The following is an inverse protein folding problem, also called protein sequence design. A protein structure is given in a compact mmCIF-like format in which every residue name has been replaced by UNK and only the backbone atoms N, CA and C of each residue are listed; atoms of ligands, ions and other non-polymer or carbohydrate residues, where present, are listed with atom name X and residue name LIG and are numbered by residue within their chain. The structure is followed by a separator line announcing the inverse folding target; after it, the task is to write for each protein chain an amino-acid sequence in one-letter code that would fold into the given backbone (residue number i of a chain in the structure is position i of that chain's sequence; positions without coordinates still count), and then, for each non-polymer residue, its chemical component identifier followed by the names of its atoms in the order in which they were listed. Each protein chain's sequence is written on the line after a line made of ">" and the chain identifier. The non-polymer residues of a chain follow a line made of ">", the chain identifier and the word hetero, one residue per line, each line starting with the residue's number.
data_IF_905953544389
#
_entry.id   IF_905953544389
#
_cell.length_a   1.000
_cell.length_b   1.000
_cell.length_c   1.000
_cell.angle_alpha   90.00
_cell.angle_beta   90.00
_cell.angle_gamma   90.00
#
_symmetry.space_group_name_H-M   'P 1'
#
loop_
_entity.id
_entity.type
_entity.pdbx_description
1 polymer ?
#
# COMPACT_ATOMS: atom_id res chain seq x y z
N UNK A 1 11.61 2.53 1.35
CA UNK A 1 11.68 4.21 2.21
C UNK A 1 10.04 2.93 3.70
N UNK A 2 10.79 2.68 4.78
CA UNK A 2 9.67 1.66 5.55
C UNK A 2 8.59 2.50 6.34
N UNK A 3 7.24 2.54 5.78
CA UNK A 3 6.23 2.76 5.85
C UNK A 3 6.28 2.31 7.30
N UNK A 4 7.00 2.54 8.91
CA UNK A 4 6.30 2.82 9.96
C UNK A 4 5.30 3.43 10.21
N UNK A 5 4.16 3.20 10.12
CA UNK A 5 2.97 3.72 10.31
C UNK A 5 2.63 3.33 12.21
N UNK A 6 3.19 4.21 13.01
CA UNK A 6 3.02 4.55 14.40
C UNK A 6 1.52 3.96 14.74
N UNK A 7 1.03 3.26 14.43
CA UNK A 7 -0.42 2.72 14.86
C UNK A 7 -0.77 2.09 16.04
N UNK A 8 -0.90 2.75 16.97
CA UNK A 8 -1.56 2.00 18.35
C UNK A 8 -2.33 0.59 18.84
N UNK A 9 -1.18 -0.44 18.77
CA UNK A 9 -1.70 -1.86 19.28
C UNK A 9 -2.69 -2.76 18.43
N UNK A 10 -3.13 -2.23 17.49
CA UNK A 10 -4.33 -2.96 16.66
C UNK A 10 -3.59 -2.83 15.39
N UNK A 11 -2.84 -2.54 14.58
CA UNK A 11 -2.16 -2.51 12.94
C UNK A 11 -1.62 -4.45 13.11
N UNK A 12 -2.11 -5.37 12.56
CA UNK A 12 -1.49 -6.52 12.57
C UNK A 12 -1.11 -6.39 10.58
N UNK A 13 0.50 -5.98 11.09
CA UNK A 13 1.53 -5.93 9.83
C UNK A 13 1.95 -6.74 8.97
N UNK A 14 0.70 -6.89 7.91
CA UNK A 14 0.92 -8.30 7.18
C UNK A 14 1.58 -7.73 6.21
N UNK A 15 2.07 -6.77 5.60
CA UNK A 15 2.66 -7.08 4.50
C UNK A 15 4.06 -5.80 4.47
N UNK A 16 5.13 -6.95 4.50
CA UNK A 16 6.77 -6.36 4.65
C UNK A 16 7.05 -6.52 3.11
N UNK A 17 6.20 -6.23 2.35
CA UNK A 17 7.21 -6.56 0.75
C UNK A 17 8.52 -5.21 0.22
N UNK A 18 9.39 -5.45 -0.04
CA UNK A 18 10.42 -4.91 -0.49
C UNK A 18 9.83 -3.97 -2.04
N UNK A 19 9.14 -2.61 -1.73
CA UNK A 19 9.12 -2.03 -2.68
C UNK A 19 9.85 -0.99 -2.77
N UNK A 20 10.11 0.36 -4.27
CA UNK A 20 10.81 1.68 -3.94
C UNK A 20 9.78 2.13 -3.19
N UNK A 21 10.39 3.36 -3.57
CA UNK A 21 9.60 4.24 -2.89
C UNK A 21 7.70 4.98 -3.08
N UNK A 22 7.00 5.04 -2.18
CA UNK A 22 5.62 5.24 -2.83
C UNK A 22 5.67 6.49 -3.31
N UNK A 23 5.38 7.14 -3.98
CA UNK A 23 4.49 8.94 -4.37
C UNK A 23 3.55 8.82 -4.10
N UNK A 24 2.43 8.45 -4.34
CA UNK A 24 0.80 8.10 -4.29
C UNK A 24 -0.04 6.88 -3.99
N UNK A 25 -0.86 6.72 -2.98
CA UNK A 25 -1.64 5.68 -2.67
C UNK A 25 -2.93 6.36 -2.83
N UNK A 26 -3.77 5.59 -3.55
CA UNK A 26 -5.67 6.52 -3.74
C UNK A 26 -6.27 4.81 -3.63
N UNK A 27 -7.31 4.57 -3.17
CA UNK A 27 -8.70 3.35 -2.55
C UNK A 27 -9.52 3.63 -3.62
N UNK A 28 -10.11 3.05 -4.07
CA UNK A 28 -11.02 2.99 -5.01
C UNK A 28 -12.92 2.74 -4.04
N UNK A 29 -13.56 3.80 -4.33
CA UNK A 29 -14.54 4.05 -3.17
C UNK A 29 -15.38 2.96 -3.06
N UNK A 30 -15.95 1.44 -4.11
CA UNK A 30 -16.37 0.65 -4.25
C UNK A 30 -16.19 -0.55 -4.61
N UNK A 31 -14.36 -0.59 -4.88
CA UNK A 31 -13.98 -1.87 -4.46
C UNK A 31 -12.91 -2.08 -3.97
N UNK A 32 -12.54 -3.01 -3.79
CA UNK A 32 -10.89 -3.42 -2.75
C UNK A 32 -9.73 -3.05 -3.47
N UNK A 33 -9.46 -2.09 -4.23
CA UNK A 33 -8.76 -1.82 -4.99
C UNK A 33 -8.20 -0.58 -4.63
N UNK A 34 -6.68 -1.19 -4.35
CA UNK A 34 -5.82 0.02 -3.86
C UNK A 34 -4.46 0.18 -5.07
N UNK A 35 -4.72 1.50 -5.62
CA UNK A 35 -3.70 2.01 -6.38
C UNK A 35 -2.71 2.61 -5.59
N UNK A 36 -0.88 2.46 -6.25
CA UNK A 36 -0.32 3.17 -5.80
C UNK A 36 0.84 3.34 -6.99
N UNK A 37 1.28 4.64 -6.60
CA UNK A 37 2.06 4.94 -7.67
C UNK A 37 3.50 4.92 -7.05
N UNK A 38 4.65 4.47 -7.52
CA UNK A 38 5.89 4.46 -6.99
C UNK A 38 6.81 5.70 -8.06
N UNK A 39 7.70 6.48 -7.17
CA UNK A 39 8.72 7.12 -8.10
C UNK A 39 9.61 6.68 -8.83
N UNK A 40 9.69 5.12 -9.28
CA UNK A 40 10.18 4.97 -10.13
C UNK A 40 9.53 5.06 -11.60
N UNK A 41 8.20 5.24 -11.51
CA UNK A 41 6.94 5.38 -12.77
C UNK A 41 6.05 4.85 -12.31
N UNK A 42 6.26 3.44 -11.89
CA UNK A 42 5.77 2.21 -12.17
C UNK A 42 4.66 2.63 -10.95
N UNK A 43 3.24 2.34 -11.76
CA UNK A 43 2.17 2.15 -11.75
C UNK A 43 1.23 0.49 -11.04
N UNK A 44 1.03 0.47 -9.78
CA UNK A 44 0.49 -1.06 -9.09
C UNK A 44 -0.44 -1.00 -8.83
N UNK A 45 -1.31 -2.10 -9.01
CA UNK A 45 -2.56 -2.23 -8.24
C UNK A 45 -2.89 -3.36 -7.55
N UNK A 46 -3.80 -3.28 -6.40
CA UNK A 46 -3.95 -4.15 -5.19
C UNK A 46 -4.87 -4.47 -4.88
N UNK A 47 -5.42 -5.73 -4.74
CA UNK A 47 -6.59 -6.17 -4.31
C UNK A 47 -6.29 -6.37 -2.77
N UNK A 48 -6.66 -5.61 -1.99
CA UNK A 48 -6.30 -5.95 -0.46
C UNK A 48 -7.43 -6.84 0.17
N UNK A 49 -7.94 -7.44 -0.09
CA UNK A 49 -8.85 -8.53 0.06
C UNK A 49 -8.24 -10.13 -0.18
N UNK A 50 -7.38 -10.13 -1.22
CA UNK A 50 -6.71 -11.30 -1.34
C UNK A 50 -5.70 -11.47 -1.21
N UNK A 51 -5.06 -10.24 -1.25
CA UNK A 51 -3.37 -10.34 -1.38
C UNK A 51 -2.91 -10.32 0.54
#
# INVERSE_FOLDING_TARGET
>A
MRIDIKASSIVHRKLLSRSERVKCVDLHPTEPWLLTSLYSGNVQIYNYETQ
#
